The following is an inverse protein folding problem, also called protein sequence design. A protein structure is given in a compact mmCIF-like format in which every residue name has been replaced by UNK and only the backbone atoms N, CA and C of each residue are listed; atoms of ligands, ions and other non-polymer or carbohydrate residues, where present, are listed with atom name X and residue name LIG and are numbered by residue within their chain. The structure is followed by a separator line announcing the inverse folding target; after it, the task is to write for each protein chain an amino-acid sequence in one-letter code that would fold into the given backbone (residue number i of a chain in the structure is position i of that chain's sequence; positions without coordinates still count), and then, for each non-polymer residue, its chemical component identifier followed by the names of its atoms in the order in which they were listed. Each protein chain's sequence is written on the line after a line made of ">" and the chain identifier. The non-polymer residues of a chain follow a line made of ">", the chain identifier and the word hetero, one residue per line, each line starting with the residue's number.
data_IF_568242143915
#
_entry.id   IF_568242143915
#
_cell.length_a   1.000
_cell.length_b   1.000
_cell.length_c   1.000
_cell.angle_alpha   90.00
_cell.angle_beta   90.00
_cell.angle_gamma   90.00
#
_symmetry.space_group_name_H-M   'P 1'
#
loop_
_entity.id
_entity.type
_entity.pdbx_description
1 polymer ?
#
# COMPACT_ATOMS: atom_id res chain seq x y z
N UNK A 1 30.52 2.56 -59.92
CA UNK A 1 30.64 2.71 -58.12
C UNK A 1 29.12 1.72 -58.16
N UNK A 2 29.48 0.28 -57.89
CA UNK A 2 28.40 -0.45 -57.47
C UNK A 2 28.00 -0.10 -56.29
N UNK A 3 26.93 0.07 -55.77
CA UNK A 3 25.73 0.08 -54.64
C UNK A 3 26.12 -1.21 -54.16
N UNK A 4 26.70 -1.68 -53.41
CA UNK A 4 26.41 -2.78 -52.12
C UNK A 4 25.13 -2.53 -51.78
N UNK A 5 23.93 -3.97 -51.52
CA UNK A 5 23.01 -3.67 -50.91
C UNK A 5 23.27 -3.56 -49.62
N UNK A 6 22.58 -2.55 -48.80
CA UNK A 6 23.01 -1.91 -47.79
C UNK A 6 21.99 -2.99 -47.19
N UNK A 7 22.56 -3.76 -45.67
CA UNK A 7 22.24 -5.00 -44.69
C UNK A 7 21.34 -4.06 -44.34
N UNK A 8 19.71 -4.38 -44.13
CA UNK A 8 18.84 -3.91 -42.78
C UNK A 8 19.13 -5.09 -41.74
N UNK A 9 19.18 -4.46 -41.08
CA UNK A 9 19.33 -5.53 -39.58
C UNK A 9 19.00 -5.16 -38.58
N UNK A 10 17.98 -3.98 -38.48
CA UNK A 10 17.61 -3.21 -36.91
C UNK A 10 15.84 -3.41 -36.79
N UNK A 11 15.48 -4.07 -35.79
CA UNK A 11 13.62 -3.73 -35.73
C UNK A 11 13.82 -2.21 -35.19
N UNK A 12 13.34 -1.31 -35.72
CA UNK A 12 12.80 -0.42 -35.35
C UNK A 12 11.30 0.17 -34.14
N UNK A 13 11.36 0.52 -33.05
CA UNK A 13 10.26 0.17 -32.10
C UNK A 13 9.49 1.91 -32.26
N UNK A 14 8.33 2.28 -33.35
CA UNK A 14 7.65 3.33 -33.48
C UNK A 14 6.83 3.34 -32.02
N UNK A 15 6.82 4.59 -31.25
CA UNK A 15 5.92 4.49 -29.92
C UNK A 15 6.03 6.08 -29.61
N UNK A 16 4.69 6.03 -28.64
CA UNK A 16 4.63 7.45 -28.40
C UNK A 16 5.90 8.41 -26.99
N UNK A 17 6.38 8.80 -27.63
CA UNK A 17 7.56 9.59 -26.04
C UNK A 17 6.86 10.99 -25.67
N UNK A 18 6.21 11.17 -24.31
CA UNK A 18 6.08 10.42 -23.80
C UNK A 18 4.80 9.49 -23.70
N UNK A 19 4.28 8.32 -23.44
CA UNK A 19 3.45 7.57 -23.10
C UNK A 19 3.41 5.91 -23.12
N UNK A 20 4.35 5.42 -24.55
CA UNK A 20 4.41 4.02 -24.15
C UNK A 20 5.83 3.45 -23.92
N UNK A 21 6.82 4.19 -23.08
CA UNK A 21 7.64 4.39 -22.85
C UNK A 21 8.27 2.82 -21.78
N UNK A 22 7.17 2.71 -20.54
CA UNK A 22 7.39 1.44 -19.79
C UNK A 22 7.31 0.24 -20.53
N UNK A 23 6.04 -0.05 -22.05
CA UNK A 23 6.18 -0.96 -22.72
C UNK A 23 7.24 -1.39 -23.46
N UNK A 24 8.09 -0.28 -24.12
CA UNK A 24 9.07 -0.07 -25.10
C UNK A 24 10.20 -1.20 -24.12
N UNK A 25 10.24 -0.33 -22.87
CA UNK A 25 11.94 -0.58 -21.70
C UNK A 25 11.41 -2.09 -21.57
N UNK A 26 10.19 -2.80 -21.34
CA UNK A 26 10.16 -4.21 -21.76
C UNK A 26 10.17 -4.87 -22.64
N UNK A 27 9.85 -4.40 -23.56
CA UNK A 27 10.09 -4.98 -24.93
C UNK A 27 11.61 -5.25 -25.39
N UNK A 28 11.84 -4.17 -25.77
CA UNK A 28 13.19 -4.19 -26.81
C UNK A 28 14.60 -4.74 -25.58
N UNK A 29 14.81 -4.89 -24.11
CA UNK A 29 15.66 -5.69 -23.67
C UNK A 29 15.03 -7.69 -23.88
N UNK A 30 14.14 -7.80 -24.22
CA UNK A 30 14.09 -8.97 -24.54
C UNK A 30 13.86 -9.84 -25.96
N UNK A 31 13.83 -8.26 -26.76
CA UNK A 31 13.55 -9.11 -28.40
C UNK A 31 15.42 -8.69 -28.63
N UNK A 32 16.12 -7.97 -27.73
CA UNK A 32 17.64 -7.73 -27.57
C UNK A 32 18.36 -9.73 -27.26
N UNK A 33 17.94 -9.61 -26.14
CA UNK A 33 18.32 -11.24 -25.39
C UNK A 33 17.74 -12.59 -26.33
N UNK A 34 16.10 -12.14 -27.10
CA UNK A 34 16.16 -13.15 -28.36
C UNK A 34 17.40 -13.04 -29.59
N UNK A 35 18.33 -12.52 -29.52
CA UNK A 35 19.25 -12.11 -30.58
C UNK A 35 19.01 -10.95 -31.68
N UNK A 36 18.01 -10.34 -31.98
CA UNK A 36 17.63 -8.69 -32.47
C UNK A 36 18.36 -7.56 -32.32
N UNK A 37 18.57 -7.11 -33.13
CA UNK A 37 19.04 -5.71 -32.76
C UNK A 37 17.88 -4.87 -32.93
N UNK A 38 17.97 -3.96 -32.29
CA UNK A 38 17.19 -3.08 -31.29
C UNK A 38 16.89 -1.59 -31.35
N UNK A 39 16.09 -0.68 -31.92
CA UNK A 39 16.33 0.67 -31.84
C UNK A 39 14.59 1.66 -31.43
N UNK A 40 14.76 2.17 -30.61
CA UNK A 40 14.05 2.78 -30.26
C UNK A 40 14.70 4.33 -29.51
N UNK A 41 13.45 5.00 -29.27
CA UNK A 41 13.44 6.46 -29.19
C UNK A 41 13.57 6.33 -27.42
N UNK A 42 14.35 6.13 -26.93
CA UNK A 42 15.00 6.14 -25.19
C UNK A 42 16.17 5.89 -25.18
N UNK A 43 16.83 6.87 -26.18
CA UNK A 43 18.18 7.47 -26.26
C UNK A 43 18.54 9.30 -24.89
N UNK A 44 19.70 8.92 -24.73
CA UNK A 44 20.35 10.28 -24.14
C UNK A 44 20.40 11.14 -25.04
N UNK A 45 19.77 12.39 -25.10
CA UNK A 45 19.79 13.52 -26.15
C UNK A 45 21.16 14.80 -25.54
N UNK A 46 21.93 14.67 -25.89
CA UNK A 46 22.78 15.96 -25.33
C UNK A 46 22.35 17.58 -26.25
N UNK A 47 22.62 18.28 -26.06
CA UNK A 47 22.10 19.77 -26.23
C UNK A 47 22.49 20.02 -27.35
N UNK A 48 22.35 19.87 -28.35
CA UNK A 48 22.82 20.51 -30.40
C UNK A 48 22.75 19.08 -31.25
N UNK A 49 21.50 17.85 -30.60
CA UNK A 49 21.58 16.98 -31.38
C UNK A 49 20.72 16.92 -32.38
N UNK A 50 20.56 16.61 -33.73
CA UNK A 50 19.58 16.74 -35.06
C UNK A 50 18.78 15.48 -34.42
N UNK A 51 18.07 15.33 -33.68
CA UNK A 51 17.36 14.05 -33.23
C UNK A 51 16.62 13.70 -34.33
N UNK A 52 15.51 14.51 -34.97
CA UNK A 52 14.52 13.97 -36.09
C UNK A 52 15.34 13.33 -37.45
N UNK A 53 16.75 13.68 -37.48
CA UNK A 53 18.05 13.36 -38.79
C UNK A 53 18.00 12.19 -38.11
N UNK A 54 18.49 11.87 -36.99
CA UNK A 54 18.94 10.60 -36.77
C UNK A 54 18.13 9.31 -35.93
N UNK A 55 16.87 9.52 -35.79
CA UNK A 55 15.52 8.73 -35.52
C UNK A 55 14.90 8.54 -37.14
N UNK A 56 14.89 9.26 -38.52
CA UNK A 56 14.60 9.13 -39.70
C UNK A 56 15.42 8.48 -40.03
N UNK A 57 16.74 8.74 -39.95
CA UNK A 57 18.18 7.56 -40.38
C UNK A 57 17.99 6.09 -40.36
N UNK A 58 17.87 5.90 -39.05
CA UNK A 58 17.62 4.64 -38.35
C UNK A 58 16.69 3.97 -39.07
N UNK A 59 15.27 4.42 -39.47
CA UNK A 59 13.76 4.09 -39.94
C UNK A 59 14.40 3.74 -41.36
N UNK A 60 14.64 4.83 -42.15
CA UNK A 60 15.19 4.69 -43.45
C UNK A 60 16.39 3.74 -43.73
N UNK A 61 17.20 3.53 -43.59
CA UNK A 61 18.87 3.01 -43.62
C UNK A 61 19.11 1.80 -43.41
N UNK A 62 18.53 1.49 -41.88
CA UNK A 62 19.12 0.61 -40.89
C UNK A 62 17.46 -0.24 -40.54
N UNK A 63 16.52 -0.14 -41.05
CA UNK A 63 15.46 -0.66 -40.07
C UNK A 63 15.00 -1.62 -41.38
N UNK A 64 15.08 -3.36 -40.63
CA UNK A 64 14.14 -4.45 -41.56
C UNK A 64 12.76 -4.65 -41.05
N UNK A 65 12.53 -4.30 -40.25
CA UNK A 65 11.04 -3.87 -39.86
C UNK A 65 10.72 -2.96 -38.79
N UNK A 66 9.13 -2.23 -38.88
CA UNK A 66 9.28 -1.50 -37.73
C UNK A 66 7.83 -2.14 -37.13
N UNK A 67 8.27 -1.86 -35.32
CA UNK A 67 7.43 -2.45 -34.71
C UNK A 67 6.32 -0.93 -34.07
N UNK A 68 5.25 -0.84 -34.33
CA UNK A 68 4.40 -0.17 -34.04
C UNK A 68 3.66 0.07 -32.83
N UNK A 69 3.47 0.64 -32.23
CA UNK A 69 2.45 0.34 -30.62
C UNK A 69 1.39 0.99 -30.71
N UNK A 70 0.39 0.04 -31.04
CA UNK A 70 -1.10 0.98 -31.54
C UNK A 70 -1.73 1.24 -29.88
N UNK A 71 -1.77 2.46 -29.53
CA UNK A 71 -3.14 2.75 -28.86
C UNK A 71 -3.70 4.19 -30.07
N UNK A 72 -5.27 4.75 -29.48
CA UNK A 72 -5.31 5.75 -30.42
C UNK A 72 -4.75 7.09 -29.31
N UNK A 73 -4.09 7.39 -28.20
CA UNK A 73 -3.04 8.14 -27.90
C UNK A 73 -2.35 8.29 -28.77
N UNK A 74 -1.36 7.29 -28.78
CA UNK A 74 -0.09 6.88 -29.56
C UNK A 74 -0.25 7.42 -31.38
N UNK A 75 -1.08 6.36 -32.10
CA UNK A 75 -1.58 7.14 -33.57
C UNK A 75 -2.03 8.65 -33.25
N UNK A 76 -2.47 9.22 -32.66
CA UNK A 76 -2.64 10.65 -32.32
C UNK A 76 -1.26 11.86 -32.92
N UNK A 77 -0.41 10.86 -32.11
CA UNK A 77 0.97 11.81 -31.97
C UNK A 77 1.46 12.11 -33.84
N UNK A 78 1.88 12.96 -34.00
CA UNK A 78 2.46 13.84 -35.35
C UNK A 78 3.66 13.23 -35.42
N UNK A 79 4.94 12.65 -34.62
CA UNK A 79 5.51 11.89 -34.74
C UNK A 79 5.58 10.68 -35.32
N UNK A 80 4.63 9.83 -35.06
CA UNK A 80 4.26 8.49 -35.30
C UNK A 80 4.08 8.50 -36.87
N UNK A 81 2.99 9.50 -36.91
CA UNK A 81 2.27 9.28 -38.35
C UNK A 81 3.11 10.03 -39.17
N UNK A 82 4.30 10.71 -38.95
CA UNK A 82 5.32 10.57 -39.88
C UNK A 82 6.10 9.69 -40.04
N UNK A 83 6.44 9.01 -38.91
CA UNK A 83 7.26 7.94 -38.88
C UNK A 83 6.66 6.34 -39.84
N UNK A 84 5.20 6.31 -39.81
CA UNK A 84 4.78 5.44 -40.51
C UNK A 84 4.26 5.88 -42.25
N UNK A 85 4.28 7.09 -42.63
CA UNK A 85 4.15 7.37 -43.84
C UNK A 85 5.80 7.13 -44.64
N UNK A 86 7.10 7.49 -43.49
CA UNK A 86 8.18 6.77 -44.19
C UNK A 86 8.82 5.86 -44.46
N UNK A 87 7.36 4.64 -43.08
CA UNK A 87 7.49 3.68 -43.36
C UNK A 87 7.21 2.51 -44.31
N UNK A 88 5.65 3.37 -44.95
CA UNK A 88 4.97 3.15 -46.04
C UNK A 88 5.84 3.41 -47.48
N UNK A 89 6.43 4.34 -47.64
CA UNK A 89 7.18 4.49 -48.72
C UNK A 89 8.69 3.95 -48.78
N UNK A 90 8.99 3.42 -47.92
CA UNK A 90 9.85 2.22 -47.58
C UNK A 90 9.44 1.21 -48.19
N UNK A 91 8.31 0.63 -47.67
CA UNK A 91 7.81 -0.74 -47.85
C UNK A 91 7.56 -0.69 -49.49
N UNK A 92 6.72 -0.01 -49.97
CA UNK A 92 6.56 0.03 -51.64
C UNK A 92 7.73 0.25 -52.32
N UNK A 93 9.25 1.00 -52.34
CA UNK A 93 10.42 0.94 -52.56
C UNK A 93 11.39 -0.32 -52.54
N UNK A 94 11.56 -0.56 -51.38
CA UNK A 94 12.00 -1.78 -50.62
C UNK A 94 11.23 -3.34 -51.30
N UNK A 95 10.27 -3.22 -51.28
CA UNK A 95 9.44 -4.50 -51.74
C UNK A 95 9.12 -5.27 -50.77
N UNK A 96 9.90 -4.62 -49.47
CA UNK A 96 9.46 -5.68 -48.26
C UNK A 96 7.81 -5.81 -47.56
N UNK A 97 7.87 -6.93 -47.60
CA UNK A 97 5.95 -7.13 -47.38
C UNK A 97 6.34 -7.51 -45.73
N UNK A 98 5.33 -6.55 -44.85
CA UNK A 98 4.96 -7.13 -43.45
C UNK A 98 6.04 -5.76 -43.32
N UNK A 99 6.06 -4.91 -43.57
CA UNK A 99 7.78 -4.21 -43.12
C UNK A 99 7.24 -3.37 -41.54
N UNK A 100 5.91 -2.89 -41.54
CA UNK A 100 5.03 -2.80 -40.39
C UNK A 100 4.39 -3.47 -39.82
N UNK A 101 4.59 -4.05 -38.59
CA UNK A 101 3.77 -4.79 -37.63
C UNK A 101 3.71 -4.04 -36.45
N UNK A 102 2.01 -3.51 -36.83
CA UNK A 102 0.93 -3.49 -35.14
C UNK A 102 0.83 -4.16 -34.30
N UNK A 103 1.50 -3.46 -33.12
CA UNK A 103 1.66 -4.01 -31.92
C UNK A 103 0.35 -3.45 -31.07
N UNK A 104 -0.75 -3.96 -31.00
CA UNK A 104 -1.99 -3.71 -29.96
C UNK A 104 -2.07 -3.77 -28.51
N UNK A 105 -1.70 -2.45 -27.67
CA UNK A 105 -1.83 -2.22 -26.35
C UNK A 105 -3.11 -2.10 -25.96
N UNK A 106 -3.67 -1.46 -26.63
CA UNK A 106 -5.46 -1.14 -26.23
C UNK A 106 -6.39 -0.79 -27.74
N UNK A 107 -7.77 -1.34 -27.24
CA UNK A 107 -8.36 -0.82 -28.42
C UNK A 107 -7.82 0.51 -29.21
N UNK A 108 -7.86 0.15 -30.59
CA UNK A 108 -7.40 1.53 -31.30
C UNK A 108 -8.27 1.78 -32.75
N UNK A 109 -8.52 2.73 -33.01
CA UNK A 109 -9.19 2.90 -34.31
C UNK A 109 -7.99 3.16 -35.26
N UNK A 110 -8.05 2.06 -36.43
CA UNK A 110 -6.94 1.73 -37.30
C UNK A 110 -7.05 3.08 -38.57
N UNK A 111 -5.57 3.50 -38.87
CA UNK A 111 -5.45 4.95 -39.65
C UNK A 111 -4.56 4.89 -40.49
N UNK A 112 -4.99 5.54 -41.80
CA UNK A 112 -4.27 5.61 -43.03
C UNK A 112 -3.05 5.12 -43.02
N UNK A 113 -2.77 4.20 -43.57
CA UNK A 113 -1.29 3.35 -43.80
C UNK A 113 -1.14 1.90 -42.53
N UNK A 114 -2.05 2.14 -41.55
CA UNK A 114 -1.89 0.97 -40.86
C UNK A 114 -3.72 0.22 -40.82
N UNK A 115 -4.19 0.64 -41.46
CA UNK A 115 -6.06 -0.27 -41.68
C UNK A 115 -5.98 -1.29 -42.22
N UNK A 116 -5.18 -1.80 -42.93
CA UNK A 116 -5.06 -3.02 -43.92
C UNK A 116 -3.98 -3.97 -43.26
N UNK A 117 -3.34 -3.88 -42.01
CA UNK A 117 -2.26 -5.05 -41.24
C UNK A 117 -2.65 -5.27 -40.40
N UNK A 118 -2.72 -6.56 -39.80
CA UNK A 118 -3.02 -7.64 -38.95
C UNK A 118 -1.65 -7.44 -37.94
N UNK A 119 -2.19 -7.08 -36.72
CA UNK A 119 -1.66 -6.81 -35.45
C UNK A 119 -0.91 -7.94 -34.77
N UNK A 120 -0.17 -7.74 -33.65
CA UNK A 120 0.22 -8.74 -32.43
C UNK A 120 -0.28 -8.09 -31.42
N UNK A 121 -1.20 -9.27 -30.67
CA UNK A 121 -2.29 -8.57 -29.64
C UNK A 121 -1.38 -8.85 -28.58
N UNK A 122 -1.33 -7.46 -27.87
CA UNK A 122 -0.41 -7.49 -26.69
C UNK A 122 -1.51 -7.13 -25.19
N UNK A 123 -2.87 -6.79 -25.80
CA UNK A 123 -3.73 -6.04 -24.59
C UNK A 123 -4.11 -7.18 -23.39
N UNK A 124 -4.30 -8.33 -23.92
CA UNK A 124 -4.71 -9.68 -22.94
C UNK A 124 -3.07 -10.27 -22.53
N UNK A 125 -2.46 -9.53 -22.19
CA UNK A 125 -0.80 -9.73 -21.73
C UNK A 125 0.27 -9.52 -22.49
N UNK A 126 1.76 -9.15 -21.95
CA UNK A 126 2.48 -8.84 -22.38
C UNK A 126 3.31 -9.40 -23.17
N UNK A 127 3.39 -10.66 -22.04
CA UNK A 127 4.08 -12.40 -22.18
C UNK A 127 3.68 -13.27 -23.16
N UNK A 128 2.47 -12.93 -23.59
CA UNK A 128 1.78 -13.81 -24.77
C UNK A 128 1.92 -13.03 -25.85
N UNK A 129 1.55 -11.64 -25.94
CA UNK A 129 1.98 -10.87 -27.37
C UNK A 129 3.18 -11.08 -27.55
N UNK A 130 4.04 -11.36 -26.57
CA UNK A 130 5.80 -11.47 -27.46
C UNK A 130 6.01 -12.71 -27.82
N UNK A 131 5.40 -13.63 -27.27
CA UNK A 131 5.53 -15.04 -27.63
C UNK A 131 5.23 -14.78 -29.22
N UNK A 132 3.91 -14.39 -29.36
CA UNK A 132 3.36 -14.24 -30.61
C UNK A 132 3.88 -13.35 -31.88
N UNK A 133 4.98 -12.57 -31.17
CA UNK A 133 6.14 -11.45 -32.00
C UNK A 133 7.00 -12.23 -32.44
N UNK A 134 7.85 -12.83 -32.03
CA UNK A 134 8.86 -14.02 -31.28
C UNK A 134 8.33 -15.05 -32.45
N UNK A 135 6.99 -16.04 -32.49
CA UNK A 135 6.70 -16.28 -33.52
C UNK A 135 6.55 -16.06 -35.52
N UNK A 136 5.94 -14.46 -34.98
CA UNK A 136 6.05 -13.46 -36.27
C UNK A 136 7.06 -13.09 -37.19
N UNK A 137 8.00 -12.66 -36.40
CA UNK A 137 9.45 -12.43 -36.68
C UNK A 137 10.05 -13.68 -37.13
N UNK A 138 10.02 -14.76 -36.78
CA UNK A 138 10.92 -16.19 -37.28
C UNK A 138 10.26 -16.50 -38.46
N UNK A 139 8.99 -16.13 -38.77
CA UNK A 139 8.33 -16.46 -39.59
C UNK A 139 8.38 -16.14 -41.01
N UNK A 140 9.09 -14.72 -40.64
CA UNK A 140 8.65 -13.68 -41.46
C UNK A 140 10.75 -13.98 -42.18
N UNK A 141 11.45 -14.14 -41.39
CA UNK A 141 13.21 -14.74 -41.72
C UNK A 141 13.41 -13.24 -41.27
N UNK A 142 13.37 -12.77 -40.12
CA UNK A 142 13.70 -11.53 -39.95
C UNK A 142 15.24 -12.04 -39.67
N UNK A 143 16.48 -11.02 -39.64
CA UNK A 143 17.82 -11.35 -39.07
C UNK A 143 18.05 -11.09 -37.56
N UNK A 144 18.35 -12.49 -36.91
CA UNK A 144 18.76 -12.26 -35.51
C UNK A 144 20.11 -11.74 -35.43
N UNK A 145 20.53 -10.53 -36.09
CA UNK A 145 21.65 -9.73 -36.09
C UNK A 145 22.48 -8.89 -34.64
N UNK A 146 21.65 -9.27 -33.46
CA UNK A 146 22.44 -9.00 -32.48
C UNK A 146 23.23 -9.92 -31.70
N UNK A 147 23.88 -10.16 -30.87
CA UNK A 147 24.27 -10.59 -29.88
C UNK A 147 23.96 -11.75 -28.71
N UNK A 148 22.50 -11.10 -28.38
CA UNK A 148 21.77 -11.82 -27.49
C UNK A 148 22.44 -10.92 -26.13
N UNK A 149 22.88 -9.95 -26.39
CA UNK A 149 23.38 -8.70 -25.16
C UNK A 149 22.30 -7.22 -25.49
N UNK A 150 21.74 -7.67 -24.16
CA UNK A 150 21.13 -6.53 -23.85
C UNK A 150 21.53 -4.98 -23.94
N UNK A 151 21.49 -4.04 -24.49
CA UNK A 151 22.20 -2.62 -24.26
C UNK A 151 22.00 -2.03 -22.82
N UNK A 152 22.92 -0.90 -22.12
CA UNK A 152 22.93 -0.87 -21.06
C UNK A 152 21.83 0.39 -20.90
N UNK A 153 21.87 0.93 -21.72
CA UNK A 153 21.08 2.33 -22.52
C UNK A 153 19.62 2.20 -21.79
N UNK A 154 18.67 0.92 -21.90
CA UNK A 154 17.63 0.42 -21.43
C UNK A 154 17.34 0.56 -19.76
N UNK A 155 18.51 0.01 -19.06
CA UNK A 155 18.59 -0.03 -17.75
C UNK A 155 19.27 1.61 -16.96
N UNK A 156 19.53 2.46 -18.14
CA UNK A 156 20.17 3.78 -17.66
C UNK A 156 19.06 4.65 -17.90
N UNK A 157 17.99 4.27 -18.71
CA UNK A 157 16.87 5.07 -18.47
C UNK A 157 15.76 4.97 -18.00
N UNK A 158 15.64 3.64 -17.83
CA UNK A 158 14.92 3.35 -16.50
C UNK A 158 15.54 3.46 -15.10
N UNK A 159 16.69 4.21 -14.73
CA UNK A 159 17.11 4.40 -13.68
C UNK A 159 17.51 6.21 -13.53
N UNK A 160 16.76 7.14 -14.85
CA UNK A 160 17.22 8.32 -14.58
C UNK A 160 16.10 8.95 -13.45
N UNK A 161 15.25 8.35 -13.08
CA UNK A 161 14.09 8.91 -12.04
C UNK A 161 14.20 8.06 -10.71
N UNK A 162 15.04 6.85 -11.04
CA UNK A 162 15.42 5.92 -9.65
C UNK A 162 15.44 7.04 -8.22
N UNK A 163 14.95 6.76 -7.08
CA UNK A 163 15.49 7.38 -6.32
C UNK A 163 16.83 6.44 -5.45
N UNK A 164 17.95 7.50 -5.87
CA UNK A 164 18.95 7.03 -5.22
C UNK A 164 19.12 6.66 -4.10
N UNK A 165 19.36 5.30 -4.03
CA UNK A 165 19.78 4.44 -2.39
C UNK A 165 21.19 4.73 -2.09
N UNK A 166 21.15 5.67 -0.88
CA UNK A 166 22.81 5.83 -0.16
C UNK A 166 22.91 5.44 0.68
N UNK A 167 23.98 4.54 0.91
CA UNK A 167 25.00 3.90 2.30
C UNK A 167 25.33 4.85 3.24
N UNK A 168 23.63 5.61 3.65
CA UNK A 168 23.87 6.36 4.70
C UNK A 168 22.51 5.69 5.77
N UNK A 169 23.11 5.86 7.42
CA UNK A 169 22.01 5.28 7.47
C UNK A 169 20.53 6.28 8.47
N UNK A 170 19.48 5.84 8.06
CA UNK A 170 18.62 5.95 8.31
C UNK A 170 17.29 5.66 9.38
N UNK A 171 16.78 6.26 10.31
CA UNK A 171 16.09 5.82 11.16
C UNK A 171 14.37 5.63 10.79
N UNK A 172 14.28 4.62 10.96
CA UNK A 172 12.72 4.31 10.31
C UNK A 172 11.78 4.00 11.48
N UNK A 173 10.36 4.14 11.44
CA UNK A 173 9.79 4.03 12.77
C UNK A 173 8.66 2.95 12.67
N UNK A 174 8.35 2.08 13.32
CA UNK A 174 7.44 0.88 12.92
C UNK A 174 6.45 1.42 12.96
N UNK A 175 5.26 0.70 12.65
CA UNK A 175 3.98 0.78 13.46
C UNK A 175 3.38 -0.23 14.56
N UNK A 176 4.53 -0.37 15.40
CA UNK A 176 4.37 -1.71 16.73
C UNK A 176 4.56 -0.89 18.00
N UNK A 177 3.78 -0.59 18.95
CA UNK A 177 4.17 -0.80 20.20
C UNK A 177 4.54 -1.03 20.92
N UNK A 178 5.48 -1.03 21.91
CA UNK A 178 6.30 -2.30 22.85
C UNK A 178 5.33 -2.39 23.98
N UNK A 179 5.00 -3.15 24.36
CA UNK A 179 4.55 -3.49 25.63
C UNK A 179 5.80 -4.04 26.45
N UNK A 180 5.73 -2.56 27.59
CA UNK A 180 6.99 -2.75 28.57
C UNK A 180 6.92 -3.26 30.05
N UNK A 181 5.65 -3.58 30.16
CA UNK A 181 5.42 -3.96 31.69
C UNK A 181 4.23 -4.53 31.38
N UNK A 182 3.62 -6.10 31.83
CA UNK A 182 2.56 -6.43 31.78
C UNK A 182 2.10 -7.27 33.62
N UNK A 183 1.24 -7.32 33.97
CA UNK A 183 1.21 -7.76 35.51
C UNK A 183 1.59 -8.92 35.77
N UNK A 184 2.50 -9.51 36.83
CA UNK A 184 3.03 -11.04 36.56
C UNK A 184 1.97 -11.90 37.01
N UNK A 185 0.61 -11.92 38.04
CA UNK A 185 0.31 -12.92 37.86
C UNK A 185 -1.50 -12.13 37.55
N UNK A 186 -2.16 -13.17 36.84
CA UNK A 186 -3.95 -13.41 36.92
C UNK A 186 -4.48 -14.43 37.48
N UNK A 187 -6.21 -13.94 37.47
CA UNK A 187 -6.78 -15.19 38.74
C UNK A 187 -7.37 -15.30 37.51
N UNK A 188 -7.98 -16.79 38.02
CA UNK A 188 -9.27 -17.53 37.14
C UNK A 188 -10.48 -17.89 38.60
N UNK A 189 -11.28 -16.39 37.98
CA UNK A 189 -12.08 -16.29 39.28
C UNK A 189 -13.69 -17.45 38.60
N UNK A 190 -14.23 -17.60 39.67
CA UNK A 190 -15.31 -18.42 39.66
C UNK A 190 -16.74 -18.10 40.28
N UNK A 191 -18.08 -18.01 39.74
CA UNK A 191 -18.88 -17.50 40.91
C UNK A 191 -18.67 -18.28 41.77
N UNK A 192 -19.12 -17.91 42.95
CA UNK A 192 -19.48 -18.54 44.46
C UNK A 192 -20.77 -19.63 44.26
N UNK A 193 -21.61 -19.47 43.26
CA UNK A 193 -23.09 -19.78 42.99
C UNK A 193 -22.87 -20.73 41.21
N UNK A 194 -23.94 -21.24 41.76
CA UNK A 194 -23.74 -22.00 40.18
C UNK A 194 -24.49 -20.99 38.92
N UNK A 195 -23.57 -20.54 38.28
CA UNK A 195 -24.26 -19.95 37.21
C UNK A 195 -23.99 -20.02 35.50
N UNK A 196 -25.14 -19.60 35.01
CA UNK A 196 -24.75 -20.65 33.55
C UNK A 196 -23.87 -19.56 32.89
N UNK A 197 -23.03 -20.30 32.06
CA UNK A 197 -21.72 -19.74 31.14
C UNK A 197 -22.36 -18.72 30.13
N UNK A 198 -23.48 -19.32 29.76
CA UNK A 198 -24.28 -17.88 28.55
C UNK A 198 -24.51 -16.49 29.36
N UNK A 199 -24.82 -16.39 30.43
CA UNK A 199 -24.68 -15.12 31.22
C UNK A 199 -23.77 -14.73 31.89
N UNK A 200 -22.73 -15.98 32.07
CA UNK A 200 -21.16 -15.18 32.96
C UNK A 200 -20.40 -14.62 31.41
N UNK A 201 -20.86 -15.25 30.49
CA UNK A 201 -19.72 -14.96 28.97
C UNK A 201 -21.07 -13.78 28.78
N UNK A 202 -22.03 -13.57 28.59
CA UNK A 202 -22.51 -11.97 28.98
C UNK A 202 -22.04 -10.93 29.19
N UNK A 203 -22.04 -10.89 30.46
CA UNK A 203 -21.86 -10.18 31.33
C UNK A 203 -20.23 -9.92 30.98
N UNK A 204 -19.46 -10.79 31.05
CA UNK A 204 -17.80 -10.71 30.72
C UNK A 204 -17.67 -9.57 29.53
N UNK A 205 -18.59 -9.72 28.68
CA UNK A 205 -18.46 -8.74 27.44
C UNK A 205 -19.02 -7.02 27.40
N UNK A 206 -19.68 -7.33 28.52
CA UNK A 206 -20.25 -5.72 28.92
C UNK A 206 -19.17 -5.08 29.92
N UNK A 207 -18.21 -5.82 30.87
CA UNK A 207 -17.20 -5.21 31.68
C UNK A 207 -16.37 -3.87 31.17
N UNK A 208 -15.99 -3.34 31.43
CA UNK A 208 -15.04 -2.20 31.40
C UNK A 208 -13.75 -3.03 31.83
N UNK A 209 -13.57 -3.81 32.56
CA UNK A 209 -12.19 -4.76 32.49
C UNK A 209 -11.88 -5.65 31.55
N UNK A 210 -10.82 -6.27 31.09
CA UNK A 210 -10.45 -6.91 30.16
C UNK A 210 -10.92 -8.09 30.96
N UNK A 211 -11.43 -9.36 30.27
CA UNK A 211 -11.72 -10.70 30.65
C UNK A 211 -12.30 -11.48 29.72
N UNK A 212 -11.85 -13.26 29.91
CA UNK A 212 -11.80 -13.70 28.72
C UNK A 212 -12.84 -15.02 29.60
N UNK A 213 -14.15 -16.01 29.19
CA UNK A 213 -14.59 -16.54 29.40
C UNK A 213 -13.82 -17.98 29.84
N UNK A 214 -13.75 -18.68 30.53
CA UNK A 214 -13.00 -19.88 30.72
C UNK A 214 -13.61 -21.11 31.03
N UNK A 215 -14.13 -22.22 31.06
CA UNK A 215 -15.35 -22.92 31.75
C UNK A 215 -16.05 -22.16 32.47
N UNK A 216 -16.33 -22.58 33.64
CA UNK A 216 -17.61 -21.75 34.32
C UNK A 216 -16.62 -20.29 35.28
N UNK A 217 -15.51 -20.02 34.74
CA UNK A 217 -15.20 -19.19 35.21
C UNK A 217 -14.89 -17.90 34.16
N UNK A 218 -13.90 -16.62 34.50
CA UNK A 218 -13.27 -15.54 34.16
C UNK A 218 -11.66 -15.17 34.49
N UNK A 219 -11.09 -15.75 33.14
CA UNK A 219 -9.60 -15.06 33.45
C UNK A 219 -9.56 -13.78 33.16
N UNK A 220 -9.02 -13.25 34.29
CA UNK A 220 -8.51 -11.39 34.53
C UNK A 220 -8.03 -11.13 35.27
N UNK A 221 -7.16 -9.96 35.41
CA UNK A 221 -6.37 -9.58 36.41
C UNK A 221 -6.95 -8.41 37.42
N UNK A 222 -8.52 -8.29 36.96
CA UNK A 222 -9.31 -8.27 38.17
C UNK A 222 -9.38 -8.58 39.35
N UNK A 223 -9.24 -8.37 40.72
CA UNK A 223 -9.62 -8.77 41.66
C UNK A 223 -11.31 -9.20 42.13
N UNK A 224 -11.68 -9.86 42.46
CA UNK A 224 -13.24 -10.45 42.88
C UNK A 224 -13.88 -8.26 43.09
N UNK A 225 -12.81 -8.05 44.34
CA UNK A 225 -13.65 -6.82 44.93
C UNK A 225 -14.23 -5.48 43.52
N UNK A 226 -12.74 -5.61 42.88
CA UNK A 226 -13.36 -4.77 41.38
C UNK A 226 -14.95 -4.77 40.62
N UNK A 227 -15.36 -6.14 40.77
CA UNK A 227 -16.19 -6.62 40.03
C UNK A 227 -17.12 -7.17 40.82
N UNK A 228 -17.52 -7.09 42.10
CA UNK A 228 -18.95 -7.02 43.21
C UNK A 228 -19.92 -6.72 41.84
N UNK A 229 -19.91 -4.83 42.19
CA UNK A 229 -21.16 -4.45 41.67
C UNK A 229 -21.88 -4.72 40.08
N UNK A 230 -20.58 -5.00 39.35
CA UNK A 230 -20.86 -5.50 37.78
C UNK A 230 -21.22 -6.89 37.61
N UNK A 231 -20.78 -7.44 38.30
CA UNK A 231 -21.48 -9.12 38.75
C UNK A 231 -22.70 -9.33 40.07
N UNK A 232 -23.07 -8.58 40.79
CA UNK A 232 -23.94 -8.42 41.59
C UNK A 232 -25.13 -9.79 41.50
N UNK A 233 -25.63 -9.30 39.93
CA UNK A 233 -26.61 -10.17 39.28
C UNK A 233 -26.97 -11.82 39.38
N UNK A 234 -25.50 -12.32 39.49
CA UNK A 234 -24.88 -13.83 39.39
C UNK A 234 -24.24 -13.80 40.90
N UNK A 235 -24.04 -13.36 41.60
CA UNK A 235 -23.36 -13.21 42.90
C UNK A 235 -21.84 -13.44 43.35
N UNK A 236 -21.52 -12.87 43.80
CA UNK A 236 -20.16 -12.73 44.14
C UNK A 236 -19.15 -13.85 43.36
N UNK A 237 -18.16 -13.29 42.93
CA UNK A 237 -16.86 -14.18 42.06
C UNK A 237 -15.81 -14.51 43.56
N UNK A 238 -15.46 -15.75 43.15
CA UNK A 238 -14.41 -16.00 43.99
C UNK A 238 -12.91 -16.22 43.42
N UNK A 239 -12.00 -16.26 43.70
CA UNK A 239 -10.23 -16.98 43.53
C UNK A 239 -10.71 -18.56 43.12
N UNK A 240 -10.49 -18.96 41.75
CA UNK A 240 -10.45 -20.39 42.07
C UNK A 240 -8.78 -20.89 41.68
N UNK A 241 -7.63 -19.80 40.69
CA UNK A 241 -6.41 -19.72 41.14
C UNK A 241 -5.62 -18.70 40.52
N UNK A 242 -4.78 -18.48 41.35
CA UNK A 242 -3.70 -17.54 40.72
C UNK A 242 -2.72 -18.27 40.07
N UNK A 243 -2.74 -17.53 38.97
CA UNK A 243 -1.95 -17.74 37.25
C UNK A 243 -0.37 -16.87 37.01
N UNK A 244 1.02 -17.40 37.38
CA UNK A 244 1.61 -16.38 36.97
C UNK A 244 1.86 -16.36 35.21
N UNK A 245 1.88 -15.18 35.15
CA UNK A 245 1.98 -14.89 33.08
C UNK A 245 3.06 -15.33 32.75
N UNK A 246 4.33 -15.56 32.77
CA UNK A 246 5.31 -16.01 32.57
C UNK A 246 5.60 -17.63 32.44
N UNK A 247 4.79 -18.27 33.16
CA UNK A 247 4.41 -19.99 33.01
C UNK A 247 3.52 -19.81 31.75
N UNK A 248 2.35 -19.08 32.41
CA UNK A 248 1.17 -18.92 31.45
C UNK A 248 1.10 -19.01 30.05
N UNK A 249 2.54 -18.16 29.59
CA UNK A 249 2.73 -17.88 28.18
C UNK A 249 3.56 -18.85 27.31
N UNK A 250 4.37 -19.04 28.17
CA UNK A 250 5.71 -20.24 27.81
C UNK A 250 4.77 -22.06 27.73
N UNK A 251 3.86 -22.14 29.20
CA UNK A 251 3.60 -23.81 29.39
C UNK A 251 2.42 -23.58 28.91
N UNK A 252 1.62 -22.78 29.39
CA UNK A 252 -0.04 -22.97 29.74
C UNK A 252 -0.23 -23.49 30.76
N UNK A 253 -1.41 -23.98 31.38
CA UNK A 253 -1.80 -24.23 32.30
C UNK A 253 -2.52 -26.22 32.32
N UNK A 254 -1.34 -26.68 32.71
CA UNK A 254 -1.74 -28.47 32.58
C UNK A 254 -2.90 -29.03 33.21
N UNK A 255 -3.21 -28.61 34.89
CA UNK A 255 -4.25 -28.78 35.20
C UNK A 255 -5.39 -27.50 34.79
N UNK A 256 -5.93 -26.68 34.24
CA UNK A 256 -6.99 -26.07 33.54
C UNK A 256 -7.13 -27.12 32.12
N UNK A 257 -6.21 -27.53 31.78
CA UNK A 257 -5.83 -28.18 30.05
C UNK A 257 -5.93 -27.09 29.08
N UNK A 258 -5.04 -26.40 29.12
CA UNK A 258 -4.39 -24.75 28.59
C UNK A 258 -3.21 -25.00 28.45
N UNK A 259 -3.57 -24.80 26.72
CA UNK A 259 -1.97 -25.13 25.89
C UNK A 259 -1.47 -24.11 25.56
N UNK A 260 0.28 -23.88 25.79
CA UNK A 260 0.80 -22.72 25.45
C UNK A 260 0.39 -21.57 24.19
N UNK A 261 -0.49 -22.35 23.09
CA UNK A 261 -1.30 -21.72 21.58
C UNK A 261 -2.04 -21.01 22.17
N UNK A 262 -3.04 -21.53 23.37
CA UNK A 262 -4.86 -21.27 23.68
C UNK A 262 -4.11 -20.02 24.34
N UNK A 263 -3.27 -20.47 25.32
CA UNK A 263 -2.89 -19.18 26.52
C UNK A 263 -2.32 -17.97 25.56
N UNK A 264 -1.89 -17.84 24.68
CA UNK A 264 -0.85 -17.03 23.73
C UNK A 264 -2.73 -16.12 23.26
N UNK A 265 -3.59 -16.95 22.82
CA UNK A 265 -4.80 -16.37 22.01
C UNK A 265 -5.49 -15.46 23.58
N UNK A 266 -5.66 -16.33 24.48
CA UNK A 266 -6.20 -15.61 25.52
C UNK A 266 -5.54 -14.33 25.82
N UNK A 267 -4.00 -13.94 25.85
CA UNK A 267 -3.32 -13.16 26.52
C UNK A 267 -3.65 -11.77 25.50
N UNK A 268 -3.40 -12.54 23.59
CA UNK A 268 -3.72 -11.28 22.97
C UNK A 268 -5.02 -10.67 23.40
N UNK A 269 -6.21 -12.04 23.36
CA UNK A 269 -7.87 -11.37 23.62
C UNK A 269 -7.47 -10.19 24.87
N UNK A 270 -7.20 -10.47 25.89
CA UNK A 270 -6.58 -9.29 27.08
C UNK A 270 -6.37 -8.19 26.82
N UNK A 271 -4.88 -8.16 26.08
CA UNK A 271 -4.47 -7.02 25.37
C UNK A 271 -4.87 -6.22 24.46
N UNK A 272 -5.98 -7.24 23.50
CA UNK A 272 -7.19 -6.26 22.62
C UNK A 272 -7.82 -5.41 23.64
N UNK A 273 -8.52 -5.71 24.35
CA UNK A 273 -9.40 -5.48 25.74
C UNK A 273 -9.11 -4.19 26.21
N UNK A 274 -7.96 -4.48 26.45
CA UNK A 274 -7.16 -3.78 27.19
C UNK A 274 -7.15 -1.88 26.96
N UNK A 275 -6.61 -2.32 25.57
CA UNK A 275 -6.39 -0.85 24.38
C UNK A 275 -7.81 -0.63 24.50
N UNK A 276 -8.61 -1.46 24.28
CA UNK A 276 -9.81 -0.89 23.43
C UNK A 276 -11.05 0.10 24.83
N UNK A 277 -10.96 -0.59 25.73
CA UNK A 277 -11.06 0.05 27.33
C UNK A 277 -10.32 1.25 26.92
N UNK A 278 -9.04 1.58 27.12
CA UNK A 278 -8.86 3.11 27.10
C UNK A 278 -8.60 3.92 26.44
N UNK A 279 -8.85 3.04 25.00
CA UNK A 279 -9.52 3.95 23.95
C UNK A 279 -10.86 4.72 24.21
N UNK A 280 -11.91 3.74 25.02
CA UNK A 280 -13.18 4.17 25.20
C UNK A 280 -12.97 5.09 26.60
N UNK A 281 -12.27 5.08 27.58
CA UNK A 281 -12.11 5.97 28.62
C UNK A 281 -11.62 7.56 27.67
N UNK A 282 -10.85 7.38 26.90
CA UNK A 282 -9.87 8.68 26.07
C UNK A 282 -11.20 9.20 25.52
N UNK A 283 -12.16 8.75 25.05
CA UNK A 283 -13.81 9.31 24.01
C UNK A 283 -13.72 9.05 22.87
N UNK A 284 -12.35 8.60 22.50
CA UNK A 284 -12.48 7.94 20.95
C UNK A 284 -13.56 7.08 20.62
N UNK A 285 -14.30 7.75 19.28
CA UNK A 285 -15.61 6.65 18.92
C UNK A 285 -14.97 5.54 18.03
N UNK A 286 -15.61 4.69 18.65
CA UNK A 286 -15.69 3.31 18.17
C UNK A 286 -16.38 3.20 17.37
N UNK A 287 -15.62 2.64 16.18
CA UNK A 287 -16.31 1.74 14.56
C UNK A 287 -15.77 0.29 14.56
N UNK A 288 -17.01 -0.75 14.44
CA UNK A 288 -16.84 -1.76 14.25
C UNK A 288 -16.71 -2.28 12.82
N UNK A 289 -15.61 -3.13 12.20
CA UNK A 289 -15.51 -3.82 10.61
C UNK A 289 -15.14 -5.19 10.81
N UNK A 290 -15.39 -5.49 10.00
CA UNK A 290 -15.60 -7.56 10.01
C UNK A 290 -14.14 -8.31 10.73
N UNK A 291 -12.92 -7.16 10.24
CA UNK A 291 -11.74 -7.86 11.26
C UNK A 291 -11.57 -7.26 12.44
N UNK A 292 -12.63 -6.67 13.41
CA UNK A 292 -12.04 -6.13 14.36
C UNK A 292 -12.50 -4.78 14.69
N UNK A 293 -12.31 -3.98 15.44
CA UNK A 293 -13.07 -2.72 16.15
C UNK A 293 -11.76 -1.36 15.81
N UNK A 294 -12.00 -0.31 15.60
CA UNK A 294 -11.29 0.69 15.35
C UNK A 294 -11.83 2.04 15.64
N UNK A 295 -10.98 2.81 16.44
CA UNK A 295 -10.99 4.18 16.99
C UNK A 295 -10.66 5.17 16.52
N UNK A 296 -11.51 5.54 16.49
CA UNK A 296 -11.50 7.32 15.22
C UNK A 296 -11.90 8.75 16.24
N UNK A 297 -10.80 9.38 15.78
CA UNK A 297 -11.01 11.38 16.54
C UNK A 297 -11.77 11.68 15.59
N UNK A 298 -13.56 11.52 16.64
CA UNK A 298 -14.18 12.27 15.91
C UNK A 298 -14.37 14.33 16.19
N UNK A 299 -15.64 14.97 16.15
CA UNK A 299 -15.59 16.19 16.22
C UNK A 299 -15.58 16.67 17.78
N UNK A 300 -15.89 15.51 18.44
CA UNK A 300 -15.65 15.67 20.26
C UNK A 300 -14.00 16.34 20.29
N UNK A 301 -13.22 15.55 19.64
CA UNK A 301 -11.91 15.61 20.21
C UNK A 301 -11.02 16.75 18.96
N UNK A 302 -11.53 16.61 17.87
CA UNK A 302 -10.75 17.27 17.30
C UNK A 302 -11.68 18.31 15.93
N UNK A 303 -11.54 19.44 15.55
CA UNK A 303 -12.48 20.31 14.71
C UNK A 303 -11.56 19.88 13.49
N UNK A 304 -12.19 19.98 12.48
CA UNK A 304 -11.98 19.42 10.68
C UNK A 304 -10.68 20.71 10.49
N UNK A 305 -9.47 20.00 10.18
CA UNK A 305 -8.59 20.87 9.89
C UNK A 305 -7.87 21.15 10.70
N UNK A 306 -8.20 20.86 12.08
CA UNK A 306 -7.08 21.17 12.96
C UNK A 306 -5.56 20.06 12.92
N UNK A 307 -4.74 20.49 13.40
CA UNK A 307 -3.51 20.01 13.17
C UNK A 307 -3.29 19.72 14.53
N UNK A 308 -2.43 18.43 14.62
CA UNK A 308 -2.09 17.88 15.92
C UNK A 308 -0.27 17.81 15.69
N UNK A 309 0.27 18.32 16.41
CA UNK A 309 2.13 18.54 16.41
C UNK A 309 2.36 17.04 17.18
N UNK A 310 3.31 16.79 16.55
CA UNK A 310 4.18 15.80 17.17
C UNK A 310 5.59 15.34 16.63
N UNK A 311 6.41 14.50 17.50
CA UNK A 311 7.62 14.80 17.12
C UNK A 311 9.06 15.12 17.87
N UNK A 312 10.13 15.17 17.90
CA UNK A 312 10.71 15.54 19.04
C UNK A 312 11.38 17.07 18.70
N UNK A 313 11.58 17.62 19.88
CA UNK A 313 12.37 19.19 20.19
C UNK A 313 13.66 19.26 18.72
N UNK A 314 13.18 20.27 17.80
CA UNK A 314 13.72 20.40 16.32
C UNK A 314 13.58 19.60 15.14
N UNK A 315 12.33 18.49 15.27
CA UNK A 315 11.62 18.36 14.33
C UNK A 315 10.28 18.05 14.06
N UNK A 316 9.51 19.35 14.39
CA UNK A 316 8.14 19.53 14.53
C UNK A 316 7.11 19.40 13.70
N UNK A 317 7.01 18.38 13.86
CA UNK A 317 5.75 17.77 12.47
C UNK A 317 4.69 18.11 12.90
N UNK A 318 3.70 17.78 11.63
CA UNK A 318 2.48 18.45 12.18
C UNK A 318 0.91 17.60 11.21
N UNK A 319 0.31 16.71 11.70
CA UNK A 319 -0.60 16.19 10.63
C UNK A 319 -2.26 16.35 11.27
N UNK A 320 -2.76 16.20 10.04
CA UNK A 320 -4.51 16.31 10.38
C UNK A 320 -5.12 14.88 11.04
N UNK A 321 -5.89 14.91 11.53
CA UNK A 321 -6.74 13.66 11.87
C UNK A 321 -8.14 13.44 11.10
N UNK A 322 -8.53 15.06 11.30
CA UNK A 322 -9.73 14.77 10.57
C UNK A 322 -9.81 16.16 9.54
N UNK A 323 -10.29 16.17 8.27
CA UNK A 323 -10.22 16.99 7.31
C UNK A 323 -11.15 16.99 6.04
N UNK A 324 -11.69 17.82 5.60
CA UNK A 324 -12.42 17.54 4.27
C UNK A 324 -11.80 17.22 3.20
N UNK A 325 -12.61 15.79 2.42
CA UNK A 325 -11.90 15.42 1.21
C UNK A 325 -13.43 14.72 -0.34
N UNK A 326 -13.12 15.37 -1.02
CA UNK A 326 -14.54 15.01 -2.00
C UNK A 326 -15.76 15.29 -1.63
N UNK A 327 -15.85 16.37 -0.80
CA UNK A 327 -17.48 16.63 -0.42
C UNK A 327 -17.92 15.89 1.13
N UNK A 328 -16.96 15.15 1.38
CA UNK A 328 -17.16 14.32 2.83
C UNK A 328 -16.08 14.86 3.89
N UNK A 329 -16.45 14.12 5.02
CA UNK A 329 -15.28 14.51 5.85
C UNK A 329 -14.74 12.81 6.37
N UNK A 330 -13.10 13.24 6.13
CA UNK A 330 -12.68 11.63 6.78
C UNK A 330 -12.52 11.81 8.18
N UNK A 331 -11.97 10.76 9.02
CA UNK A 331 -11.44 10.59 10.57
C UNK A 331 -10.51 9.52 10.57
N UNK A 332 -9.62 10.28 10.56
CA UNK A 332 -8.36 8.85 11.17
C UNK A 332 -8.83 7.77 12.25
N UNK A 333 -8.54 6.67 12.48
CA UNK A 333 -8.66 6.04 13.48
C UNK A 333 -8.05 4.81 13.76
N UNK A 334 -7.78 4.21 14.18
CA UNK A 334 -6.75 2.83 14.24
C UNK A 334 -6.95 1.83 15.05
N UNK A 335 -6.54 0.40 14.44
CA UNK A 335 -6.93 -0.60 14.97
C UNK A 335 -5.77 -1.29 15.70
N UNK A 336 -5.81 -2.12 16.70
CA UNK A 336 -4.58 -2.86 17.20
C UNK A 336 -4.91 -4.43 16.75
N UNK A 337 -3.39 -4.56 16.58
CA UNK A 337 -3.49 -6.60 16.46
C UNK A 337 -2.04 -7.08 17.49
N UNK A 338 -2.47 -7.22 18.75
CA UNK A 338 -1.87 -7.53 19.91
C UNK A 338 -1.03 -9.04 19.13
N UNK A 339 0.55 -8.93 19.33
CA UNK A 339 1.54 -10.15 19.11
C UNK A 339 2.72 -10.09 20.50
N UNK A 340 2.68 -11.27 20.94
CA UNK A 340 3.33 -12.09 21.39
C UNK A 340 4.97 -12.07 21.05
N UNK A 341 5.02 -12.21 19.60
CA UNK A 341 6.38 -12.50 19.04
C UNK A 341 6.74 -11.70 18.12
N UNK A 342 8.12 -11.12 18.20
CA UNK A 342 9.40 -11.84 18.79
C UNK A 342 9.15 -11.62 20.35
N UNK A 343 8.59 -10.27 20.48
CA UNK A 343 8.47 -9.87 22.12
C UNK A 343 6.92 -9.42 21.96
N UNK A 344 6.53 -8.76 22.99
CA UNK A 344 5.20 -8.60 23.51
C UNK A 344 5.10 -7.03 22.81
N UNK A 345 3.76 -6.61 22.04
CA UNK A 345 4.24 -5.72 21.42
C UNK A 345 2.20 -5.31 20.79
N UNK A 346 2.02 -4.02 20.28
CA UNK A 346 0.31 -3.90 19.35
C UNK A 346 1.12 -3.66 18.60
N UNK A 347 0.57 -4.08 17.32
CA UNK A 347 0.64 -3.65 15.75
C UNK A 347 -0.56 -2.72 15.21
N UNK A 348 -0.07 -1.27 15.42
CA UNK A 348 -1.12 -0.32 14.61
C UNK A 348 -1.28 -0.05 13.49
N UNK A 349 -2.99 -0.53 13.15
CA UNK A 349 -3.20 -0.82 11.84
C UNK A 349 -4.44 0.85 11.48
N UNK A 350 -3.49 1.98 10.72
CA UNK A 350 -4.49 3.34 10.25
C UNK A 350 -5.79 2.36 9.95
N UNK A 351 -6.74 3.45 9.91
CA UNK A 351 -8.30 3.29 9.32
C UNK A 351 -8.62 4.55 9.06
N UNK A 352 -9.78 4.67 8.32
CA UNK A 352 -9.92 6.16 7.73
C UNK A 352 -12.24 5.89 7.59
N UNK A 353 -12.27 6.39 8.38
CA UNK A 353 -14.27 6.37 8.30
C UNK A 353 -14.74 7.87 7.29
N UNK A 354 -15.37 7.84 6.82
CA UNK A 354 -16.02 8.27 5.95
C UNK A 354 -17.57 8.75 6.52
N UNK A 355 -17.49 10.35 6.17
CA UNK A 355 -19.04 10.84 6.65
C UNK A 355 -19.58 11.95 5.83
N UNK A 356 -20.65 12.22 5.59
CA UNK A 356 -21.47 13.36 5.12
C UNK A 356 -21.45 14.49 5.87
N UNK A 357 -21.48 15.61 5.47
CA UNK A 357 -21.33 16.86 6.05
C UNK A 357 -23.42 17.20 6.29
N UNK A 358 -23.39 17.17 7.59
CA UNK A 358 -24.49 17.13 7.76
C UNK A 358 -24.95 19.33 7.87
N UNK A 359 -25.76 19.45 8.72
CA UNK A 359 -26.23 20.95 9.35
C UNK A 359 -24.72 21.46 10.12
N UNK A 360 -24.31 22.23 10.51
CA UNK A 360 -23.48 22.88 10.83
C UNK A 360 -22.19 22.03 11.25
N UNK A 361 -21.38 21.63 10.17
CA UNK A 361 -20.62 21.19 9.90
C UNK A 361 -20.55 19.42 10.43
N UNK A 362 -21.93 19.28 11.31
CA UNK A 362 -22.20 17.40 12.06
C UNK A 362 -21.71 16.51 10.87
N UNK A 363 -20.85 15.12 11.67
CA UNK A 363 -21.04 14.67 10.73
C UNK A 363 -22.03 13.02 10.58
N UNK A 364 -22.27 12.60 9.62
CA UNK A 364 -23.25 11.57 9.09
C UNK A 364 -22.44 10.55 8.69
N UNK A 365 -22.21 9.55 9.30
CA UNK A 365 -21.25 8.09 9.25
C UNK A 365 -21.94 7.48 7.42
N UNK A 366 -21.27 7.30 6.97
CA UNK A 366 -21.63 7.04 5.67
C UNK A 366 -22.17 5.40 5.93
N UNK A 367 -22.73 4.80 6.09
CA UNK A 367 -23.06 3.25 6.31
C UNK A 367 -23.01 1.98 5.68
N UNK A 368 -23.02 2.39 3.95
CA UNK A 368 -22.73 2.10 2.79
C UNK A 368 -21.36 1.47 2.59
N UNK A 369 -20.78 0.26 2.98
CA UNK A 369 -19.38 -0.33 3.41
C UNK A 369 -18.96 -0.49 1.68
N UNK A 370 -19.50 -0.59 0.49
CA UNK A 370 -19.24 -0.44 -1.09
C UNK A 370 -18.77 0.95 -0.96
N UNK A 371 -19.13 2.04 -0.76
CA UNK A 371 -18.89 3.53 -0.80
C UNK A 371 -17.91 3.66 0.35
N UNK A 372 -17.56 3.60 1.14
CA UNK A 372 -16.82 3.87 2.03
C UNK A 372 -15.41 2.98 1.66
N UNK A 373 -15.26 2.10 0.62
CA UNK A 373 -14.21 1.73 0.10
C UNK A 373 -13.72 1.80 -0.97
N UNK A 374 -14.93 2.67 -1.75
CA UNK A 374 -14.45 3.40 -3.06
C UNK A 374 -14.02 4.42 -2.29
N UNK A 375 -14.40 5.64 -1.75
CA UNK A 375 -13.77 7.04 -0.96
C UNK A 375 -12.56 6.06 -0.38
N UNK A 376 -12.09 5.32 0.59
CA UNK A 376 -10.65 4.59 0.68
C UNK A 376 -9.88 5.13 -0.32
N UNK A 377 -10.34 4.79 -1.06
CA UNK A 377 -9.73 3.68 -2.50
C UNK A 377 -9.02 5.25 -3.28
N UNK A 378 -10.17 6.02 -3.28
CA UNK A 378 -9.67 7.45 -4.26
C UNK A 378 -9.48 8.09 -3.56
N UNK A 379 -9.70 8.73 -2.61
CA UNK A 379 -9.07 9.86 -1.12
C UNK A 379 -8.02 9.48 -0.84
N UNK A 380 -7.40 8.03 -0.17
CA UNK A 380 -6.84 7.97 0.60
C UNK A 380 -5.47 7.38 -0.71
N UNK A 381 -5.39 7.46 -2.15
CA UNK A 381 -4.99 7.18 -3.42
C UNK A 381 -3.80 7.81 -3.02
N UNK A 382 -3.31 9.54 -3.22
CA UNK A 382 -2.47 9.96 -2.39
C UNK A 382 -1.91 9.80 -1.21
N UNK A 383 -2.61 9.31 -0.09
CA UNK A 383 -1.12 8.75 1.27
C UNK A 383 -0.30 7.80 1.18
N UNK A 384 0.69 8.40 0.83
CA UNK A 384 1.81 7.39 1.21
C UNK A 384 2.47 7.29 2.38
N UNK A 385 3.67 6.85 2.22
CA UNK A 385 4.33 6.66 3.87
C UNK A 385 4.13 7.86 4.98
N UNK A 386 4.33 8.63 3.89
CA UNK A 386 4.73 9.74 5.35
C UNK A 386 3.36 10.44 5.94
N UNK A 387 2.28 10.50 4.60
CA UNK A 387 1.04 10.66 5.34
C UNK A 387 0.48 9.95 6.24
N UNK A 388 0.49 8.21 6.41
CA UNK A 388 0.35 7.38 7.04
C UNK A 388 1.39 7.93 7.95
N UNK A 389 2.30 7.39 8.25
CA UNK A 389 2.97 7.72 9.34
C UNK A 389 3.01 8.83 10.22
N UNK A 390 2.95 10.14 9.88
CA UNK A 390 2.43 11.29 10.53
C UNK A 390 1.33 11.01 10.85
N UNK A 391 -0.07 10.62 10.37
CA UNK A 391 -1.16 10.35 10.92
C UNK A 391 -1.25 9.44 12.27
N UNK A 392 -0.60 8.14 12.10
CA UNK A 392 0.24 7.27 12.99
C UNK A 392 0.66 8.20 14.24
N UNK A 393 1.75 9.13 14.01
CA UNK A 393 2.29 9.81 14.86
C UNK A 393 1.08 10.63 15.71
N UNK A 394 0.48 11.74 14.78
CA UNK A 394 -0.35 12.34 15.84
C UNK A 394 -1.43 11.74 16.35
N UNK A 395 -2.25 10.48 16.11
CA UNK A 395 -2.81 10.07 16.74
C UNK A 395 -2.10 9.58 18.26
N UNK A 396 -1.22 8.60 18.31
CA UNK A 396 -0.28 8.66 19.53
C UNK A 396 -0.22 9.83 20.58
N UNK A 397 0.32 10.98 19.91
CA UNK A 397 0.18 12.15 20.81
C UNK A 397 -1.17 12.14 21.39
N UNK A 398 -1.88 12.33 20.80
CA UNK A 398 -3.11 12.55 21.32
C UNK A 398 -3.97 11.56 22.13
N UNK A 399 -3.34 9.99 22.31
CA UNK A 399 -3.57 8.81 22.99
C UNK A 399 -2.41 9.12 24.08
N UNK A 400 -1.74 9.46 24.68
CA UNK A 400 -0.31 9.53 25.15
C UNK A 400 -0.79 10.88 26.18
N UNK A 401 -0.94 12.08 25.24
CA UNK A 401 -0.81 13.24 26.12
C UNK A 401 0.74 13.80 26.89
N UNK A 402 0.66 13.59 27.84
CA UNK A 402 2.18 14.42 28.02
C UNK A 402 2.84 13.32 28.62
N UNK A 403 2.06 12.06 28.90
CA UNK A 403 3.28 11.37 29.07
C UNK A 403 3.83 10.38 28.17
N UNK A 404 5.03 9.73 28.15
CA UNK A 404 5.86 8.92 26.92
C UNK A 404 5.52 7.62 27.13
N UNK A 405 4.56 7.00 28.18
CA UNK A 405 4.21 5.75 28.36
C UNK A 405 2.51 5.25 28.37
N UNK A 406 2.01 4.83 27.57
CA UNK A 406 0.52 4.58 27.64
C UNK A 406 0.25 3.16 28.76
N UNK A 407 -0.68 3.42 29.90
CA UNK A 407 -1.05 2.31 30.95
C UNK A 407 -2.20 2.00 30.78
N UNK A 408 -2.43 0.68 30.07
CA UNK A 408 -3.58 0.21 29.62
C UNK A 408 -4.33 -0.69 31.58
N UNK A 409 -5.09 -0.13 31.91
CA UNK A 409 -5.98 -0.76 33.02
C UNK A 409 -6.37 -1.58 32.73
N UNK A 410 -6.24 -2.83 33.64
CA UNK A 410 -6.50 -4.19 33.16
C UNK A 410 -7.47 -4.59 34.96
N UNK A 411 -6.99 -3.88 36.20
CA UNK A 411 -7.82 -4.39 37.08
C UNK A 411 -6.58 -4.63 38.31
N UNK A 412 -7.07 -4.73 39.71
CA UNK A 412 -6.03 -4.49 40.91
C UNK A 412 -5.34 -3.93 40.99
N UNK A 413 -5.42 -2.34 40.78
CA UNK A 413 -4.18 -1.71 40.83
C UNK A 413 -3.15 -1.77 39.25
N UNK A 414 -3.10 -2.42 38.68
CA UNK A 414 -2.28 -3.48 37.90
C UNK A 414 -2.69 -2.55 36.64
N UNK A 415 -1.36 -2.27 35.75
CA UNK A 415 -1.42 -1.66 33.80
C UNK A 415 -0.85 -2.42 33.56
N UNK A 416 -0.71 -2.78 32.21
CA UNK A 416 -0.25 -3.20 30.87
C UNK A 416 0.45 -1.85 30.05
N UNK A 417 1.58 -1.54 30.68
CA UNK A 417 2.40 -0.22 30.45
C UNK A 417 2.92 -0.64 28.53
N UNK A 418 2.50 0.27 27.94
CA UNK A 418 2.90 0.83 26.31
C UNK A 418 3.91 1.96 26.62
N UNK A 419 5.02 1.33 25.52
CA UNK A 419 5.77 2.79 25.05
C UNK A 419 4.62 3.67 24.08
N UNK A 420 4.72 4.87 24.42
CA UNK A 420 4.08 5.48 23.43
C UNK A 420 4.64 6.30 22.11
N UNK A 421 5.53 5.81 21.91
CA UNK A 421 6.71 5.82 20.73
C UNK A 421 6.71 4.59 20.28
N UNK A 422 6.25 4.15 18.59
CA UNK A 422 6.58 3.48 18.01
C UNK A 422 7.54 3.08 18.44
N UNK A 423 8.42 1.44 17.77
CA UNK A 423 9.80 1.14 17.76
C UNK A 423 10.27 1.93 16.47
N UNK A 424 11.43 2.29 16.98
CA UNK A 424 12.30 2.60 16.16
C UNK A 424 13.29 1.82 15.65
N UNK A 425 13.77 1.46 14.45
CA UNK A 425 15.26 0.64 14.09
C UNK A 425 15.94 1.48 12.82
N UNK A 426 17.43 1.02 12.81
CA UNK A 426 18.31 1.58 12.12
C UNK A 426 18.26 0.75 10.37
N UNK A 427 17.68 1.22 9.46
CA UNK A 427 18.23 1.02 7.95
C UNK A 427 19.80 1.13 7.84
N UNK A 428 20.56 0.68 7.27
CA UNK A 428 21.94 1.01 6.74
C UNK A 428 22.12 1.26 5.43
N UNK A 429 20.81 1.97 5.17
CA UNK A 429 20.55 2.54 3.93
C UNK A 429 19.53 3.65 3.56
N UNK A 430 19.31 4.57 3.23
CA UNK A 430 18.24 5.66 2.79
C UNK A 430 18.13 5.43 1.70
N UNK A 431 16.65 6.11 0.92
CA UNK A 431 16.34 6.47 -0.22
C UNK A 431 16.00 7.93 -0.47
N UNK A 432 17.12 8.55 -0.72
CA UNK A 432 17.19 10.29 -0.52
C UNK A 432 16.32 10.69 -1.58
N UNK A 433 15.20 11.34 -0.76
CA UNK A 433 13.70 11.91 -1.22
C UNK A 433 14.97 13.15 -1.94
N UNK A 434 14.68 13.44 -3.33
CA UNK A 434 14.95 14.76 -4.08
C UNK A 434 14.47 15.98 -3.08
N UNK A 435 13.13 15.64 -2.90
CA UNK A 435 12.37 17.04 -2.76
C UNK A 435 11.59 16.75 -1.24
N UNK A 436 12.42 17.54 -0.38
CA UNK A 436 11.44 18.02 0.97
C UNK A 436 9.83 18.44 0.93
N UNK A 437 8.87 17.85 0.86
CA UNK A 437 7.48 18.27 1.26
C UNK A 437 7.44 18.14 2.30
N UNK A 438 6.07 18.49 2.89
CA UNK A 438 5.26 18.25 4.14
C UNK A 438 4.74 17.25 4.14
N UNK A 439 4.06 16.96 5.77
CA UNK A 439 3.49 15.55 5.60
C UNK A 439 2.23 15.48 4.70
N UNK A 440 1.60 16.35 4.76
CA UNK A 440 0.38 16.01 3.39
C UNK A 440 0.52 16.75 2.71
N UNK A 441 1.75 17.00 1.63
CA UNK A 441 1.76 17.44 0.52
C UNK A 441 2.18 16.79 -0.32
N UNK A 442 2.32 14.98 -0.13
CA UNK A 442 2.57 14.37 -0.61
C UNK A 442 1.40 13.49 -1.49
N UNK A 443 0.48 14.10 -1.11
CA UNK A 443 -1.60 13.57 -1.22
C UNK A 443 -1.84 14.75 -2.26
N UNK A 444 -0.69 15.73 -2.61
CA UNK A 444 -1.49 16.52 -3.60
C UNK A 444 -0.33 16.66 -4.77
N UNK A 445 0.55 16.01 -4.68
CA UNK A 445 1.88 15.67 -5.65
C UNK A 445 0.89 14.86 -6.63
N UNK A 446 0.43 14.76 -8.29
CA UNK A 446 -0.19 13.91 -8.49
C UNK A 446 0.98 13.44 -9.44
N UNK A 447 2.36 14.30 -9.60
CA UNK A 447 3.14 13.44 -10.36
C UNK A 447 3.97 11.99 -9.60
N UNK A 448 3.66 11.71 -8.39
CA UNK A 448 4.43 10.58 -7.50
C UNK A 448 3.00 9.20 -7.61
N UNK A 449 2.02 9.26 -8.49
CA UNK A 449 0.76 8.30 -8.51
C UNK A 449 1.44 7.09 -9.89
N UNK A 450 2.11 6.56 -9.52
CA UNK A 450 2.50 5.62 -10.90
C UNK A 450 1.33 4.61 -10.59
N UNK A 451 0.59 4.66 -11.51
CA UNK A 451 -0.69 3.70 -12.13
C UNK A 451 -2.30 4.64 -12.83
N UNK A 452 -2.53 3.74 -13.35
CA UNK A 452 -3.87 4.18 -14.55
C UNK A 452 -4.60 4.56 -13.09
N UNK A 453 -5.24 6.01 -13.34
CA UNK A 453 -6.44 6.47 -13.07
C UNK A 453 -7.45 5.88 -14.14
N UNK A 454 -8.01 4.29 -13.24
CA UNK A 454 -10.08 4.30 -14.30
C UNK A 454 -10.10 5.40 -13.81
N UNK A 455 -10.76 6.37 -14.35
CA UNK A 455 -11.40 7.30 -14.09
C UNK A 455 -12.73 6.37 -14.59
N UNK A 456 -13.49 5.79 -12.94
CA UNK A 456 -14.57 5.24 -12.88
C UNK A 456 -15.55 6.71 -12.25
N UNK A 457 -15.47 7.98 -13.19
CA UNK A 457 -16.14 8.76 -12.78
C UNK A 457 -16.63 9.44 -14.19
N UNK A 458 -17.53 8.39 -14.59
CA UNK A 458 -18.60 8.32 -15.91
C UNK A 458 -19.23 7.21 -15.52
N UNK A 459 -20.37 7.32 -14.45
CA UNK A 459 -21.75 6.62 -14.35
C UNK A 459 -22.47 7.61 -13.58
N UNK A 460 -23.69 8.32 -13.61
CA UNK A 460 -24.51 8.91 -13.24
C UNK A 460 -25.39 7.86 -12.98
#
# INVERSE_FOLDING_TARGET
>A
MTDEPQTRETIFISKATPGDDDFVLWLAPRLEAAGYRVFADIMRLEGGDEWRGKLTAALRDDAVRMLLCCSDKTLARRGVKEEISIAESLAGKLKIPNFIIPLKLEPFDAIFGVAGLQYVDFSEGWARGLTALLTTLEKQSVPQAGDGIIQPAWAQYQRRMAIMVQRSPEILTTNWLRVLGIPDEMSLLVPRNTCDERKLAKLARSCALPMVPFGRGLLTFASPLELEEHFERIGALVEDAAIDVATFLADGVEALSIKPREAKSIMNNLLRQAWENHCKSRGLFMREYSSGVSFHVDETMLGIGKRVAWGTQGQRRNSMLRNKAKGKVWEYGVSVVPSLFPFPHLKLKGRVLFSDIGEKDSTVIIADKRTQHRLRRSVCSGWRNKAWHGRIMAFMELLAGESPYIDLAVGSGGSITLDAMPIQTTSPVTAQQQFRQDEDAEETDESTITGQRQDEDEAA
#
